data_IF_763572930619
#
_entry.id   IF_763572930619
#
_cell.length_a   1.000
_cell.length_b   1.000
_cell.length_c   1.000
_cell.angle_alpha   90.00
_cell.angle_beta   90.00
_cell.angle_gamma   90.00
#
_symmetry.space_group_name_H-M   'P 1'
#
loop_
_entity.id
_entity.type
_entity.pdbx_description
1 polymer ?
#
# COMPACT_ATOMS: atom_id res chain seq x y z
N UNK A 1 -1.07 22.36 21.46
CA UNK A 1 -0.51 21.65 20.72
C UNK A 1 -1.67 21.48 19.93
N UNK A 2 -1.97 21.69 18.71
CA UNK A 2 -2.94 21.27 18.13
C UNK A 2 -3.35 19.91 17.39
N UNK A 3 -4.43 18.55 17.66
CA UNK A 3 -4.13 17.73 17.47
C UNK A 3 -3.99 17.43 16.25
N UNK A 4 -3.26 16.03 15.55
CA UNK A 4 -2.76 15.80 14.76
C UNK A 4 -4.05 15.24 13.38
N UNK A 5 -5.27 15.16 13.91
CA UNK A 5 -6.34 14.94 13.12
C UNK A 5 -7.58 15.65 13.72
N UNK A 6 -8.92 15.49 12.82
CA UNK A 6 -9.99 16.36 13.30
C UNK A 6 -10.47 15.14 14.30
N UNK A 7 -11.19 15.52 14.76
CA UNK A 7 -12.57 14.94 15.58
C UNK A 7 -13.59 14.16 14.76
N UNK A 8 -13.63 12.85 14.72
CA UNK A 8 -14.65 12.50 13.99
C UNK A 8 -15.97 12.63 14.46
N UNK A 9 -16.93 13.13 13.60
CA UNK A 9 -18.11 13.48 14.17
C UNK A 9 -18.99 12.79 13.10
N UNK A 10 -18.25 11.81 12.46
CA UNK A 10 -19.57 11.03 11.94
C UNK A 10 -19.99 9.45 12.94
N UNK A 11 -21.95 9.38 12.76
CA UNK A 11 -22.71 8.65 13.64
C UNK A 11 -21.24 7.26 13.08
N UNK A 12 -21.49 6.49 14.29
CA UNK A 12 -21.22 4.86 14.21
C UNK A 12 -22.51 4.44 13.23
N UNK A 13 -21.98 3.06 12.99
CA UNK A 13 -22.92 2.36 11.77
C UNK A 13 -24.40 2.40 12.90
N UNK A 14 -25.48 2.31 12.13
CA UNK A 14 -27.05 2.16 12.36
C UNK A 14 -27.92 1.29 12.11
N UNK A 15 -27.15 0.39 11.25
CA UNK A 15 -28.18 -0.84 10.54
C UNK A 15 -28.26 -0.01 8.89
N UNK A 16 -27.51 0.89 8.34
CA UNK A 16 -27.94 1.77 7.40
C UNK A 16 -27.91 0.61 5.99
N UNK A 17 -28.51 0.76 5.03
CA UNK A 17 -28.04 0.09 3.82
C UNK A 17 -26.84 0.26 2.51
N UNK A 18 -25.74 -0.10 2.59
CA UNK A 18 -25.00 0.28 1.55
C UNK A 18 -24.77 -0.59 0.28
N UNK A 19 -25.34 -1.50 0.19
CA UNK A 19 -25.17 -2.33 -0.75
C UNK A 19 -26.60 -2.34 -1.21
N UNK A 20 -26.59 -2.86 -3.06
CA UNK A 20 -27.49 -3.06 -3.57
C UNK A 20 -27.84 -4.59 -3.61
N UNK A 21 -28.97 -5.81 -3.60
CA UNK A 21 -29.08 -7.04 -3.94
C UNK A 21 -27.79 -7.72 -4.66
N UNK A 22 -26.85 -7.06 -5.38
CA UNK A 22 -25.95 -7.66 -6.26
C UNK A 22 -24.30 -7.02 -5.82
N UNK A 23 -24.78 -6.57 -4.27
CA UNK A 23 -23.63 -6.51 -3.83
C UNK A 23 -22.73 -5.25 -4.48
N UNK A 24 -23.47 -4.41 -5.23
CA UNK A 24 -22.81 -3.28 -5.06
C UNK A 24 -23.32 -2.11 -4.48
N UNK A 25 -22.29 -0.94 -4.53
CA UNK A 25 -22.90 0.17 -3.78
C UNK A 25 -24.11 0.98 -4.38
N UNK A 26 -25.29 1.77 -3.48
CA UNK A 26 -25.87 1.90 -3.46
C UNK A 26 -26.02 3.32 -4.81
N UNK A 27 -26.58 3.23 -6.05
CA UNK A 27 -26.44 4.58 -6.75
C UNK A 27 -26.00 6.53 -5.97
N UNK A 28 -26.85 6.25 -5.28
CA UNK A 28 -26.63 7.69 -3.92
C UNK A 28 -25.43 7.67 -3.71
N UNK A 29 -24.69 6.82 -3.39
CA UNK A 29 -23.13 6.75 -3.30
C UNK A 29 -22.12 6.67 -4.31
N UNK A 30 -22.30 5.63 -5.11
CA UNK A 30 -21.75 5.59 -6.01
C UNK A 30 -21.62 6.68 -6.90
N UNK A 31 -22.61 7.49 -7.45
CA UNK A 31 -23.00 8.52 -8.61
C UNK A 31 -22.13 9.76 -8.20
N UNK A 32 -22.04 10.11 -6.33
CA UNK A 32 -21.23 11.12 -5.64
C UNK A 32 -19.99 11.16 -5.60
N UNK A 33 -19.57 9.60 -5.86
CA UNK A 33 -18.54 9.34 -5.68
C UNK A 33 -17.90 9.44 -7.43
N UNK A 34 -18.28 9.03 -8.19
CA UNK A 34 -17.69 9.14 -9.94
C UNK A 34 -17.89 10.63 -10.28
N UNK A 35 -18.77 11.29 -10.04
CA UNK A 35 -19.25 12.93 -10.17
C UNK A 35 -18.02 13.18 -9.75
N UNK A 36 -16.99 13.34 -8.62
CA UNK A 36 -16.09 14.01 -7.79
C UNK A 36 -14.74 13.19 -8.59
N UNK A 37 -15.10 12.18 -8.90
CA UNK A 37 -13.47 11.76 -9.61
C UNK A 37 -13.51 12.23 -11.06
N UNK A 38 -14.53 11.98 -11.73
CA UNK A 38 -14.60 12.88 -12.98
C UNK A 38 -14.21 14.60 -12.83
N UNK A 39 -14.46 15.04 -11.92
CA UNK A 39 -14.07 16.79 -11.44
C UNK A 39 -12.67 16.60 -11.32
N UNK A 40 -12.16 15.59 -10.11
CA UNK A 40 -10.85 16.00 -10.22
C UNK A 40 -9.50 15.43 -10.87
N UNK A 41 -9.83 14.37 -11.58
CA UNK A 41 -9.34 13.71 -12.92
C UNK A 41 -8.82 15.09 -13.66
N UNK A 42 -9.94 15.72 -13.87
CA UNK A 42 -9.22 17.21 -14.76
C UNK A 42 -8.29 18.42 -14.11
N UNK A 43 -8.33 18.37 -12.48
CA UNK A 43 -7.43 18.95 -11.57
C UNK A 43 -6.60 18.45 -12.19
N UNK A 44 -6.36 17.14 -11.88
CA UNK A 44 -4.78 16.34 -12.29
C UNK A 44 -4.69 16.57 -13.42
N UNK A 45 -5.46 16.77 -14.26
CA UNK A 45 -4.79 16.80 -15.56
C UNK A 45 -3.95 17.91 -15.82
N UNK A 46 -4.04 18.87 -15.17
CA UNK A 46 -3.29 20.53 -15.18
C UNK A 46 -1.74 20.13 -14.35
N UNK A 47 -1.81 19.38 -13.88
CA UNK A 47 0.00 19.24 -13.50
C UNK A 47 0.53 18.42 -14.45
N UNK A 48 1.76 19.23 -14.94
CA UNK A 48 2.80 18.54 -15.78
C UNK A 48 4.44 18.57 -15.21
N UNK A 49 4.71 18.55 -14.06
CA UNK A 49 5.95 18.21 -13.57
C UNK A 49 5.84 16.52 -13.39
N UNK A 50 6.79 16.24 -14.63
CA UNK A 50 7.16 15.13 -15.13
C UNK A 50 8.82 14.94 -14.73
N UNK A 51 9.24 15.49 -13.50
CA UNK A 51 10.98 15.29 -13.22
C UNK A 51 11.09 14.39 -12.43
N UNK A 52 9.68 14.13 -11.39
CA UNK A 52 10.29 12.72 -10.93
C UNK A 52 9.62 11.67 -11.85
N UNK A 53 9.98 10.80 -12.23
CA UNK A 53 9.41 8.98 -12.70
C UNK A 53 8.74 8.18 -11.22
N UNK A 54 9.40 8.89 -10.08
CA UNK A 54 9.07 7.46 -9.27
C UNK A 54 7.75 7.13 -9.01
N UNK A 55 7.23 6.14 -8.43
CA UNK A 55 6.05 5.80 -8.18
C UNK A 55 5.12 6.64 -6.93
N UNK A 56 5.97 6.32 -6.36
CA UNK A 56 5.52 7.01 -4.83
C UNK A 56 5.60 8.77 -5.11
N UNK A 57 5.85 9.73 -5.42
CA UNK A 57 5.83 10.65 -5.65
C UNK A 57 5.52 11.30 -7.29
N UNK A 58 6.16 10.26 -7.87
CA UNK A 58 6.45 10.63 -9.53
C UNK A 58 5.05 10.66 -10.65
N UNK A 59 5.20 11.01 -11.60
CA UNK A 59 4.65 10.31 -12.86
C UNK A 59 4.19 8.88 -13.17
N UNK A 60 4.76 8.01 -12.44
CA UNK A 60 4.97 6.68 -12.72
C UNK A 60 4.07 6.02 -11.81
N UNK A 61 3.51 6.90 -10.69
CA UNK A 61 2.28 6.76 -9.86
C UNK A 61 0.77 7.08 -10.35
N UNK A 62 0.92 8.13 -11.29
CA UNK A 62 -0.07 8.60 -11.91
C UNK A 62 -0.51 7.77 -12.84
N UNK A 63 0.40 7.06 -13.77
CA UNK A 63 0.07 6.15 -14.48
C UNK A 63 -0.35 4.78 -14.03
N UNK A 64 -0.12 4.37 -12.84
CA UNK A 64 -0.45 3.39 -11.96
C UNK A 64 -2.08 3.81 -11.49
N UNK A 65 -2.44 5.06 -11.33
CA UNK A 65 -3.81 5.78 -11.29
C UNK A 65 -4.87 5.44 -12.66
N UNK A 66 -4.10 5.55 -13.88
CA UNK A 66 -5.36 5.62 -14.83
C UNK A 66 -5.02 4.28 -15.23
N UNK A 67 -3.97 3.58 -15.15
CA UNK A 67 -4.35 1.61 -15.52
C UNK A 67 -5.18 1.34 -14.29
N UNK A 68 -5.52 1.59 -13.07
CA UNK A 68 -6.63 1.39 -12.44
C UNK A 68 -7.79 1.62 -12.83
N UNK A 69 -8.30 3.24 -13.11
CA UNK A 69 -9.67 3.67 -13.35
C UNK A 69 -9.64 2.83 -14.43
N UNK A 70 -8.96 2.69 -15.68
CA UNK A 70 -9.45 2.14 -16.59
C UNK A 70 -9.98 0.16 -16.84
N UNK A 71 -9.23 -0.23 -15.47
CA UNK A 71 -10.03 -1.58 -15.35
C UNK A 71 -11.82 -1.12 -14.40
N UNK A 72 -11.54 0.16 -14.00
CA UNK A 72 -12.85 0.50 -12.37
C UNK A 72 -14.29 0.58 -14.09
N UNK A 73 -13.52 1.68 -14.88
CA UNK A 73 -14.38 2.02 -15.72
C UNK A 73 -14.28 1.95 -17.31
N UNK A 74 -14.78 0.28 -17.61
CA UNK A 74 -14.51 -0.03 -18.75
C UNK A 74 -14.55 0.62 -20.21
N UNK A 75 -15.76 1.57 -20.12
CA UNK A 75 -15.98 2.26 -21.11
C UNK A 75 -15.22 3.35 -21.78
N UNK A 76 -14.28 3.80 -20.46
CA UNK A 76 -13.23 4.86 -20.70
C UNK A 76 -11.63 3.89 -20.76
N UNK A 77 -11.46 2.70 -21.13
CA UNK A 77 -10.29 2.18 -20.67
C UNK A 77 -9.36 2.52 -21.99
N UNK A 78 -9.22 2.26 -22.93
CA UNK A 78 -8.82 2.75 -23.85
C UNK A 78 -8.30 4.16 -23.82
N UNK A 79 -8.96 5.57 -23.42
CA UNK A 79 -8.65 6.58 -22.94
C UNK A 79 -7.56 6.74 -21.80
N UNK A 80 -8.02 6.06 -20.90
CA UNK A 80 -6.92 5.83 -19.38
C UNK A 80 -5.40 5.05 -20.01
N UNK A 81 -5.50 4.00 -20.48
CA UNK A 81 -4.17 3.64 -21.13
C UNK A 81 -3.54 4.25 -21.91
N UNK A 82 -4.08 5.19 -22.73
CA UNK A 82 -3.97 5.96 -23.44
C UNK A 82 -2.63 6.89 -22.90
N UNK A 83 -3.29 7.71 -22.02
CA UNK A 83 -2.64 8.24 -20.77
C UNK A 83 -1.88 8.08 -19.71
N UNK A 84 -2.36 6.64 -19.29
CA UNK A 84 -1.17 6.21 -18.47
C UNK A 84 0.11 5.72 -19.37
N UNK A 85 0.46 5.50 -20.85
CA UNK A 85 1.14 5.16 -21.58
C UNK A 85 2.05 6.40 -21.70
N UNK A 86 1.35 7.69 -21.97
CA UNK A 86 2.43 8.74 -22.15
C UNK A 86 3.01 9.02 -20.87
N UNK A 87 2.61 9.20 -19.65
CA UNK A 87 3.42 9.39 -18.73
C UNK A 87 4.29 8.26 -18.71
N UNK A 88 3.83 6.91 -18.73
CA UNK A 88 5.22 5.83 -18.54
C UNK A 88 5.95 6.02 -19.64
N UNK A 89 5.91 6.52 -21.16
CA UNK A 89 6.80 6.36 -21.65
C UNK A 89 8.01 7.51 -21.83
N UNK A 90 7.40 8.55 -21.16
CA UNK A 90 8.05 9.91 -19.97
C UNK A 90 8.97 9.34 -18.70
N UNK A 91 8.57 8.54 -18.08
CA UNK A 91 8.94 8.23 -17.11
C UNK A 91 10.31 7.00 -17.87
N UNK A 92 10.38 6.44 -18.36
CA UNK A 92 11.36 5.26 -19.18
C UNK A 92 12.46 6.17 -19.60
N UNK A 93 12.72 7.53 -20.27
CA UNK A 93 13.28 8.43 -20.91
C UNK A 93 14.37 8.46 -19.66
N UNK A 94 13.53 8.70 -18.04
CA UNK A 94 14.51 9.37 -17.45
C UNK A 94 14.61 8.15 -16.41
N UNK A 95 15.10 7.04 -16.82
CA UNK A 95 15.71 6.23 -15.40
C UNK A 95 17.04 6.25 -15.28
N UNK A 96 17.13 6.71 -13.34
CA UNK A 96 18.49 6.85 -13.56
C UNK A 96 18.56 6.44 -12.09
N UNK A 97 17.31 5.77 -11.75
CA UNK A 97 17.60 5.66 -9.94
C UNK A 97 18.21 4.12 -10.06
N UNK A 98 19.41 4.31 -8.90
CA UNK A 98 20.14 3.07 -7.88
C UNK A 98 18.88 2.95 -7.22
N UNK A 99 17.90 2.97 -6.73
CA UNK A 99 16.88 2.32 -5.78
C UNK A 99 16.20 0.98 -7.04
N UNK A 100 15.78 0.15 -5.60
CA UNK A 100 15.56 -0.82 -6.12
C UNK A 100 14.07 -1.38 -6.14
N UNK A 101 13.27 -0.37 -5.52
CA UNK A 101 11.97 -0.54 -4.92
C UNK A 101 10.97 -0.26 -6.07
N UNK A 102 9.64 -0.80 -6.23
CA UNK A 102 8.93 -0.25 -6.59
C UNK A 102 8.16 0.89 -6.41
N UNK A 103 8.22 1.62 -5.52
CA UNK A 103 7.94 2.74 -4.80
C UNK A 103 9.03 4.39 -5.43
N UNK A 104 9.69 4.03 -5.14
CA UNK A 104 11.10 4.97 -5.02
C UNK A 104 12.04 4.56 -5.99
N UNK A 105 12.17 3.36 -6.91
CA UNK A 105 13.00 2.89 -7.90
C UNK A 105 12.29 2.79 -8.94
N UNK A 106 13.37 2.37 -9.94
CA UNK A 106 13.45 1.98 -11.36
C UNK A 106 12.40 1.03 -11.43
N UNK A 107 12.08 -0.50 -10.59
CA UNK A 107 11.45 -1.59 -10.87
C UNK A 107 9.96 -0.57 -10.67
N UNK A 108 9.24 0.29 -10.38
CA UNK A 108 7.93 0.81 -10.25
C UNK A 108 7.95 1.34 -11.85
N UNK A 109 8.43 2.03 -12.40
CA UNK A 109 8.13 2.58 -14.04
C UNK A 109 8.58 1.54 -15.15
N UNK A 110 8.70 0.69 -14.71
CA UNK A 110 9.18 -0.50 -15.62
C UNK A 110 8.43 -1.51 -15.50
N UNK A 111 7.81 -1.84 -14.46
CA UNK A 111 6.68 -2.95 -13.75
C UNK A 111 5.64 -2.38 -14.53
N UNK A 112 4.85 -0.60 -14.35
CA UNK A 112 3.91 -0.68 -14.42
C UNK A 112 3.66 -0.41 -16.90
N UNK A 113 5.18 -0.07 -17.27
CA UNK A 113 5.15 0.16 -18.47
C UNK A 113 5.13 -1.67 -18.74
N UNK A 114 5.86 -2.57 -18.48
CA UNK A 114 5.45 -3.70 -18.82
C UNK A 114 3.74 -4.05 -18.84
N UNK A 115 2.89 -3.86 -17.72
CA UNK A 115 1.83 -4.43 -17.85
C UNK A 115 1.17 -3.27 -19.03
N UNK A 116 1.30 -2.15 -19.01
CA UNK A 116 0.52 -1.51 -20.26
C UNK A 116 1.10 -2.00 -21.40
N UNK A 117 2.70 -2.02 -21.55
CA UNK A 117 2.65 -2.64 -22.92
C UNK A 117 2.02 -4.19 -23.17
N UNK A 118 2.02 -4.99 -21.92
CA UNK A 118 1.35 -6.16 -22.10
C UNK A 118 -0.47 -6.20 -22.28
N UNK A 119 -0.88 -5.22 -22.09
CA UNK A 119 -2.50 -5.08 -22.11
C UNK A 119 -2.33 -4.50 -23.99
N UNK A 120 -1.28 -3.72 -24.49
CA UNK A 120 -1.10 -3.40 -25.83
C UNK A 120 -0.38 -4.58 -27.07
N UNK A 121 -0.56 -5.76 -26.70
CA UNK A 121 0.69 -6.50 -27.03
C UNK A 121 1.73 -6.32 -27.91
N UNK A 122 2.11 -5.76 -27.03
CA UNK A 122 3.98 -5.28 -27.33
C UNK A 122 4.97 -6.26 -26.75
N UNK A 123 5.15 -7.23 -27.02
CA UNK A 123 6.30 -8.22 -26.22
C UNK A 123 7.16 -7.25 -25.76
N UNK A 124 7.56 -7.07 -27.64
CA UNK A 124 8.94 -6.67 -27.51
C UNK A 124 9.11 -5.56 -26.16
N UNK A 125 8.35 -4.61 -25.77
CA UNK A 125 8.93 -3.68 -24.49
C UNK A 125 8.70 -4.33 -23.11
N UNK A 126 8.20 -5.29 -23.15
CA UNK A 126 7.33 -6.47 -22.09
C UNK A 126 8.57 -6.45 -21.21
N UNK A 127 9.07 -7.44 -22.69
CA UNK A 127 10.73 -8.06 -22.55
C UNK A 127 11.79 -7.33 -22.14
N UNK A 128 12.16 -6.12 -22.53
CA UNK A 128 13.00 -5.10 -22.37
C UNK A 128 12.78 -4.89 -20.68
N UNK A 129 11.70 -4.39 -20.81
CA UNK A 129 11.04 -3.98 -19.14
C UNK A 129 11.79 -5.01 -18.33
N UNK A 130 11.35 -6.42 -18.60
CA UNK A 130 11.55 -7.64 -17.49
C UNK A 130 12.96 -7.84 -17.10
N UNK A 131 13.80 -7.86 -18.37
CA UNK A 131 15.54 -7.98 -18.35
C UNK A 131 15.56 -6.88 -17.46
N UNK A 132 15.71 -5.42 -17.52
CA UNK A 132 16.02 -4.52 -16.73
C UNK A 132 15.30 -4.88 -15.42
N UNK A 133 14.59 -5.35 -14.97
CA UNK A 133 14.30 -5.83 -13.86
C UNK A 133 14.92 -6.99 -13.04
N UNK A 134 14.98 -7.95 -13.78
CA UNK A 134 15.99 -9.28 -13.53
C UNK A 134 17.38 -8.86 -13.47
N UNK A 135 17.74 -7.66 -13.89
CA UNK A 135 19.14 -7.33 -14.09
C UNK A 135 19.78 -6.59 -12.66
N UNK A 136 18.29 -6.04 -11.71
CA UNK A 136 18.44 -5.47 -10.28
C UNK A 136 18.61 -6.66 -9.70
N UNK A 137 18.66 -7.99 -9.90
CA UNK A 137 18.60 -9.02 -9.04
C UNK A 137 20.06 -8.80 -8.23
N UNK A 138 20.81 -8.46 -8.63
CA UNK A 138 22.42 -9.02 -8.29
C UNK A 138 22.59 -7.45 -7.27
N UNK A 139 21.68 -6.02 -7.29
CA UNK A 139 22.02 -5.12 -6.31
C UNK A 139 20.95 -5.46 -5.49
N UNK A 140 19.51 -5.96 -5.45
CA UNK A 140 18.75 -6.22 -4.74
C UNK A 140 19.27 -7.15 -3.45
N UNK A 141 20.45 -8.50 -3.94
CA UNK A 141 20.88 -9.34 -3.12
C UNK A 141 22.16 -9.05 -2.27
N UNK A 142 22.52 -7.58 -3.02
CA UNK A 142 24.06 -7.57 -2.51
C UNK A 142 23.74 -6.16 -1.69
N UNK A 143 22.89 -5.45 -1.80
CA UNK A 143 22.74 -4.17 -1.04
C UNK A 143 22.39 -4.03 0.31
N UNK A 144 23.76 -3.45 1.02
CA UNK A 144 23.15 -3.68 2.27
C UNK A 144 22.41 -2.13 2.63
N UNK A 145 22.12 -1.82 1.65
CA UNK A 145 20.75 -0.61 1.94
C UNK A 145 19.19 -1.23 2.28
N UNK A 146 18.68 -1.86 3.44
CA UNK A 146 17.53 -2.07 4.01
C UNK A 146 16.53 -3.07 2.96
N UNK A 147 15.75 -3.48 4.22
CA UNK A 147 15.10 -4.63 3.63
C UNK A 147 13.53 -4.21 3.42
N UNK A 148 13.22 -2.66 3.69
CA UNK A 148 11.96 -2.41 4.07
C UNK A 148 11.66 -1.49 2.73
N UNK A 149 10.11 -1.42 2.85
CA UNK A 149 9.21 -1.13 1.82
C UNK A 149 9.20 -0.33 0.44
N UNK A 150 9.38 0.79 0.71
CA UNK A 150 10.17 2.29 0.37
C UNK A 150 11.26 1.74 -0.76
N UNK A 151 12.37 1.61 -0.29
CA UNK A 151 13.53 1.88 -0.81
C UNK A 151 14.37 0.42 -1.12
N UNK A 152 13.88 -0.41 0.11
CA UNK A 152 14.61 -1.89 -0.14
C UNK A 152 13.93 -3.04 -0.46
N UNK A 153 14.64 -4.19 -0.07
CA UNK A 153 14.51 -5.38 -0.71
C UNK A 153 12.81 -5.42 -0.16
N UNK A 154 11.91 -5.41 0.18
CA UNK A 154 10.61 -5.44 0.26
C UNK A 154 9.77 -5.20 -0.99
N UNK A 155 10.41 -4.05 -0.90
CA UNK A 155 9.62 -3.17 -2.27
C UNK A 155 9.85 -3.80 -3.69
N UNK A 156 10.77 -4.98 -4.27
CA UNK A 156 11.67 -5.30 -5.15
C UNK A 156 10.87 -6.62 -5.28
N UNK A 157 10.58 -7.50 -3.97
CA UNK A 157 9.37 -8.21 -4.01
C UNK A 157 8.66 -8.30 -4.23
N UNK A 158 7.64 -6.73 -3.66
CA UNK A 158 6.99 -6.64 -4.58
C UNK A 158 6.70 -6.39 -5.51
N UNK A 159 7.55 -5.23 -6.45
CA UNK A 159 7.44 -5.94 -7.77
C UNK A 159 7.67 -6.68 -8.91
N UNK A 160 8.43 -8.33 -8.26
CA UNK A 160 8.63 -9.27 -8.71
C UNK A 160 6.73 -10.26 -8.73
N UNK A 161 6.30 -9.70 -7.20
CA UNK A 161 4.96 -10.20 -7.33
C UNK A 161 3.56 -9.72 -8.05
N UNK A 162 4.11 -8.44 -8.08
CA UNK A 162 3.23 -7.37 -9.03
C UNK A 162 2.63 -7.81 -10.31
N UNK A 163 4.30 -8.17 -11.21
CA UNK A 163 4.31 -8.71 -12.36
C UNK A 163 3.37 -9.71 -12.39
N UNK A 164 4.11 -10.69 -11.77
CA UNK A 164 3.41 -12.43 -11.83
C UNK A 164 2.01 -11.98 -11.43
N UNK A 165 1.13 -11.41 -10.80
CA UNK A 165 -0.21 -11.06 -10.94
C UNK A 165 -0.59 -10.58 -11.82
N UNK A 166 -0.26 -9.53 -12.57
CA UNK A 166 -0.83 -8.48 -13.44
C UNK A 166 -0.51 -9.39 -14.90
N UNK A 167 0.49 -9.84 -15.35
CA UNK A 167 0.72 -10.39 -16.93
C UNK A 167 0.80 -11.99 -16.67
N UNK A 168 1.27 -12.66 -15.47
CA UNK A 168 1.54 -14.25 -15.11
C UNK A 168 2.80 -14.47 -14.71
N UNK A 169 2.30 -16.11 -14.09
CA UNK A 169 3.10 -16.59 -13.00
C UNK A 169 4.69 -16.72 -14.20
N UNK A 170 4.70 -17.16 -15.28
CA UNK A 170 5.90 -16.76 -16.45
C UNK A 170 6.65 -16.30 -16.48
N UNK A 171 6.30 -14.78 -16.14
CA UNK A 171 6.84 -13.77 -16.57
C UNK A 171 8.29 -13.41 -15.30
N UNK A 172 7.92 -13.53 -14.48
CA UNK A 172 9.27 -13.63 -13.43
C UNK A 172 9.56 -15.45 -13.16
N UNK A 173 10.93 -15.59 -12.96
CA UNK A 173 11.11 -17.21 -12.09
C UNK A 173 10.61 -17.05 -10.74
N UNK A 174 10.00 -18.10 -10.33
CA UNK A 174 9.72 -19.13 -9.48
C UNK A 174 10.98 -18.67 -8.77
N UNK A 175 12.13 -19.20 -8.90
CA UNK A 175 13.38 -18.96 -8.04
C UNK A 175 13.82 -17.58 -7.54
N UNK A 176 13.50 -16.61 -8.46
CA UNK A 176 14.24 -15.47 -8.39
C UNK A 176 13.29 -14.48 -6.56
N UNK A 177 11.74 -15.01 -6.61
CA UNK A 177 11.13 -14.53 -5.66
C UNK A 177 11.66 -15.32 -4.39
N UNK A 178 12.10 -16.95 -5.06
CA UNK A 178 12.38 -17.65 -3.34
C UNK A 178 13.93 -16.99 -2.58
N UNK A 179 14.88 -16.47 -3.94
CA UNK A 179 16.28 -15.88 -3.49
C UNK A 179 16.20 -14.36 -2.53
N UNK A 180 15.00 -13.74 -3.06
CA UNK A 180 14.71 -12.47 -2.88
C UNK A 180 14.28 -12.66 -0.96
N UNK A 181 13.01 -13.21 -1.01
CA UNK A 181 12.79 -14.34 0.35
C UNK A 181 13.38 -14.48 1.44
N UNK A 182 14.38 -15.35 1.03
CA UNK A 182 15.25 -15.96 1.73
C UNK A 182 16.57 -14.84 2.06
N UNK A 183 16.93 -14.08 1.13
CA UNK A 183 17.57 -12.84 1.34
C UNK A 183 17.10 -12.08 2.51
N UNK A 184 16.26 -11.43 2.47
CA UNK A 184 15.34 -10.60 3.36
C UNK A 184 15.17 -11.99 5.25
N UNK A 185 14.84 -12.55 4.71
CA UNK A 185 15.01 -13.83 6.30
C UNK A 185 15.97 -13.47 6.54
N UNK A 186 17.40 -13.82 6.37
CA UNK A 186 18.64 -14.03 6.15
C UNK A 186 19.14 -12.73 6.92
N UNK A 187 18.74 -11.68 6.03
CA UNK A 187 19.69 -10.28 6.79
C UNK A 187 18.66 -9.81 8.17
N UNK A 188 17.80 -10.05 8.14
CA UNK A 188 16.53 -10.34 9.31
C UNK A 188 17.21 -10.73 10.72
N UNK A 189 17.64 -12.10 10.80
CA UNK A 189 18.28 -13.12 11.21
C UNK A 189 19.76 -12.40 12.12
N UNK A 190 20.51 -11.93 10.90
CA UNK A 190 21.67 -11.87 11.05
C UNK A 190 21.62 -10.01 12.12
N UNK A 191 20.91 -9.13 11.58
CA UNK A 191 20.57 -7.76 11.98
C UNK A 191 19.87 -8.46 13.76
N UNK A 192 18.69 -9.14 13.25
CA UNK A 192 18.58 -9.19 15.73
C UNK A 192 19.35 -10.23 16.10
N UNK A 193 20.48 -10.57 15.22
CA UNK A 193 21.45 -11.30 16.31
C UNK A 193 22.90 -10.03 17.12
N UNK A 194 22.82 -9.48 16.04
CA UNK A 194 23.58 -8.48 16.17
C UNK A 194 23.71 -7.63 17.15
N UNK A 195 21.89 -6.73 16.71
CA UNK A 195 21.41 -6.30 17.73
C UNK A 195 21.19 -6.42 19.26
N UNK A 196 21.20 -8.05 19.41
CA UNK A 196 20.04 -8.24 20.43
C UNK A 196 18.50 -8.32 20.51
N UNK A 197 18.26 -8.21 19.92
CA UNK A 197 16.38 -8.41 19.63
C UNK A 197 15.78 -9.71 20.19
N UNK A 198 15.29 -9.58 20.92
CA UNK A 198 13.95 -10.27 21.25
C UNK A 198 13.29 -11.12 20.28
N UNK A 199 13.14 -10.23 19.16
CA UNK A 199 12.45 -10.60 17.46
C UNK A 199 13.39 -11.90 17.04
N UNK A 200 12.90 -13.00 16.20
CA UNK A 200 13.82 -13.42 15.79
C UNK A 200 14.46 -13.20 13.85
N UNK A 201 13.44 -11.92 13.97
CA UNK A 201 13.57 -10.89 12.64
C UNK A 201 13.24 -9.61 12.74
N UNK A 202 14.36 -8.60 12.40
CA UNK A 202 14.58 -7.02 12.74
C UNK A 202 15.12 -6.81 11.92
N UNK A 203 14.68 -5.53 11.69
CA UNK A 203 15.61 -4.41 10.63
C UNK A 203 15.53 -3.07 11.16
N UNK A 204 16.16 -2.06 10.34
CA UNK A 204 16.91 -1.11 10.40
C UNK A 204 17.31 -0.57 9.08
N UNK A 205 16.65 1.14 9.22
CA UNK A 205 16.69 2.15 7.56
C UNK A 205 16.92 3.18 8.98
N UNK A 206 18.22 3.92 8.23
CA UNK A 206 19.19 5.26 8.56
C UNK A 206 18.81 5.05 10.07
N UNK A 207 19.74 3.98 10.43
CA UNK A 207 19.78 4.01 12.21
C UNK A 207 18.83 3.29 13.15
N UNK A 208 17.67 2.99 12.67
CA UNK A 208 16.21 3.05 13.25
C UNK A 208 15.44 2.27 13.05
N UNK A 209 15.26 1.34 13.84
CA UNK A 209 14.45 0.35 13.94
C UNK A 209 13.08 0.48 13.69
N UNK A 210 12.08 0.27 12.76
CA UNK A 210 11.17 0.73 12.64
C UNK A 210 10.03 0.39 12.34
N UNK A 211 8.85 0.61 12.94
CA UNK A 211 7.76 -0.51 13.54
C UNK A 211 6.60 -0.37 12.27
N UNK A 212 6.59 0.36 11.66
CA UNK A 212 5.38 0.61 10.53
C UNK A 212 5.41 -0.48 9.23
N UNK A 213 4.49 0.49 8.59
CA UNK A 213 4.82 -0.68 7.00
C UNK A 213 5.85 0.36 6.19
N UNK A 214 5.61 1.18 5.94
CA UNK A 214 6.41 1.82 4.72
C UNK A 214 8.37 1.17 5.42
N UNK A 215 8.72 1.82 6.07
CA UNK A 215 10.17 1.56 6.78
C UNK A 215 10.45 0.51 7.48
N UNK A 216 9.45 0.04 8.35
CA UNK A 216 9.46 -1.07 9.07
C UNK A 216 9.47 -2.28 8.91
N UNK A 217 9.26 -2.89 10.41
CA UNK A 217 9.08 -4.22 10.18
C UNK A 217 7.62 -4.82 9.84
N UNK A 218 6.44 -4.21 10.10
CA UNK A 218 5.49 -4.66 10.34
C UNK A 218 4.92 -4.93 8.72
N UNK A 219 5.98 -3.70 7.74
CA UNK A 219 5.49 -3.72 6.29
C UNK A 219 6.54 -5.27 5.67
N UNK A 220 7.39 -5.67 5.98
CA UNK A 220 7.95 -6.22 5.73
C UNK A 220 7.40 -7.95 6.13
N UNK A 221 7.19 -8.07 7.15
CA UNK A 221 6.48 -9.27 7.75
C UNK A 221 5.19 -9.26 6.76
N UNK A 222 4.30 -8.20 6.78
CA UNK A 222 3.32 -8.71 5.78
C UNK A 222 3.61 -8.81 4.96
N UNK A 223 4.35 -8.51 3.82
CA UNK A 223 4.45 -8.57 3.10
C UNK A 223 5.14 -10.08 2.16
N UNK A 224 5.72 -10.71 3.50
CA UNK A 224 6.23 -11.89 3.68
C UNK A 224 5.16 -12.62 3.66
N UNK A 225 4.01 -12.51 4.69
CA UNK A 225 2.78 -13.51 5.07
C UNK A 225 2.34 -13.74 3.70
N UNK A 226 2.10 -12.65 2.97
CA UNK A 226 1.17 -12.44 1.85
C UNK A 226 1.91 -13.53 1.03
N UNK A 227 3.73 -13.49 0.43
CA UNK A 227 4.05 -14.41 -0.19
C UNK A 227 3.58 -16.16 -0.20
N UNK A 228 3.83 -16.30 1.25
CA UNK A 228 3.24 -17.52 1.69
C UNK A 228 2.23 -18.03 1.89
N UNK A 229 1.43 -17.08 1.58
CA UNK A 229 -0.03 -17.47 1.11
C UNK A 229 0.05 -18.12 0.03
N UNK A 230 0.44 -17.44 -1.19
CA UNK A 230 0.67 -17.89 -2.47
C UNK A 230 0.80 -19.30 -2.71
N UNK A 231 -0.08 -20.28 -3.38
CA UNK A 231 0.05 -21.28 -3.72
C UNK A 231 1.28 -21.92 -4.95
N UNK A 232 2.11 -20.76 -5.14
CA UNK A 232 3.00 -20.80 -6.41
C UNK A 232 4.90 -21.43 -5.35
N UNK A 233 4.33 -20.93 -3.48
CA UNK A 233 5.40 -20.36 -2.93
C UNK A 233 5.21 -21.54 -1.46
N UNK A 234 4.57 -23.08 -1.72
CA UNK A 234 4.43 -23.19 -0.25
C UNK A 234 5.55 -24.28 0.40
N UNK A 235 6.78 -24.08 -0.24
CA UNK A 235 8.07 -24.46 0.28
C UNK A 235 8.39 -23.41 1.07
N UNK A 236 7.77 -22.28 1.06
CA UNK A 236 8.31 -20.70 2.33
C UNK A 236 7.30 -20.82 3.12
N UNK A 237 6.36 -21.72 2.96
CA UNK A 237 5.71 -21.81 4.79
C UNK A 237 5.69 -22.51 5.67
N UNK A 238 7.42 -22.87 6.10
CA UNK A 238 8.04 -23.57 6.64
C UNK A 238 8.51 -22.29 7.90
N UNK A 239 9.04 -20.78 6.85
CA UNK A 239 9.53 -19.51 7.88
C UNK A 239 8.19 -19.04 8.52
N UNK A 240 6.81 -19.22 7.91
CA UNK A 240 5.90 -18.83 8.69
C UNK A 240 5.58 -18.98 10.45
N UNK A 241 5.95 -20.10 10.37
CA UNK A 241 5.88 -20.74 12.55
C UNK A 241 7.30 -20.67 12.81
N UNK A 242 8.12 -20.61 12.25
CA UNK A 242 9.71 -20.60 12.87
C UNK A 242 10.43 -18.96 12.66
N UNK A 243 9.61 -18.10 11.77
CA UNK A 243 10.30 -16.96 11.76
C UNK A 243 9.06 -15.74 12.16
N UNK A 244 7.86 -15.82 10.72
CA UNK A 244 7.49 -14.88 10.83
C UNK A 244 6.63 -14.45 11.83
N UNK A 245 5.34 -15.49 12.18
CA UNK A 245 4.47 -15.57 13.36
C UNK A 245 5.43 -14.71 14.80
N UNK A 246 6.58 -15.35 15.34
CA UNK A 246 7.66 -15.78 16.58
C UNK A 246 7.68 -13.67 16.28
N UNK A 247 7.68 -13.37 15.14
CA UNK A 247 8.07 -11.54 15.13
C UNK A 247 7.06 -11.25 14.80
N UNK A 248 5.93 -11.03 14.81
CA UNK A 248 4.18 -10.54 14.65
C UNK A 248 4.22 -10.83 15.99
N UNK A 249 4.29 -11.51 17.05
CA UNK A 249 4.45 -11.82 18.17
C UNK A 249 5.38 -10.68 19.04
N UNK A 250 6.10 -10.49 18.49
CA UNK A 250 7.30 -9.25 19.16
C UNK A 250 6.43 -7.95 18.51
N UNK A 251 5.93 -7.78 17.37
CA UNK A 251 5.46 -6.14 17.27
C UNK A 251 4.31 -6.37 17.87
N UNK A 252 3.15 -7.41 18.52
CA UNK A 252 2.00 -7.12 19.33
C UNK A 252 2.82 -5.92 20.94
N UNK A 253 3.85 -6.57 21.49
CA UNK A 253 4.47 -5.97 22.27
C UNK A 253 4.92 -4.19 21.87
N UNK A 254 4.55 -4.05 20.96
CA UNK A 254 4.34 -2.59 20.29
C UNK A 254 3.67 -1.88 20.45
N UNK A 255 2.56 -2.11 20.89
CA UNK A 255 1.10 -1.68 20.89
C UNK A 255 1.31 -0.50 22.36
N UNK A 256 0.69 0.59 22.04
CA UNK A 256 0.58 1.42 22.94
C UNK A 256 -0.90 2.00 23.69
N UNK A 257 -0.84 2.24 25.19
CA UNK A 257 -1.76 2.36 25.90
C UNK A 257 -3.29 2.61 24.68
N UNK A 258 -3.14 3.62 24.05
CA UNK A 258 -4.10 4.23 23.41
C UNK A 258 -4.45 2.85 22.33
N UNK A 259 -3.67 1.61 22.30
CA UNK A 259 -4.05 0.79 21.16
C UNK A 259 -3.39 1.36 19.63
N UNK A 260 -2.92 2.56 19.75
CA UNK A 260 -2.11 2.66 18.76
C UNK A 260 -0.89 1.97 18.67
N UNK A 261 0.22 1.91 17.83
CA UNK A 261 1.75 1.16 17.33
C UNK A 261 2.69 2.16 17.75
N UNK A 262 3.86 1.78 18.19
CA UNK A 262 4.89 2.54 17.68
C UNK A 262 5.61 3.01 16.73
N UNK A 263 5.93 4.32 16.19
CA UNK A 263 6.60 4.56 14.69
C UNK A 263 8.07 3.88 14.68
N UNK A 264 8.71 3.18 16.02
CA UNK A 264 10.19 2.76 15.94
C UNK A 264 10.52 2.73 17.33
N UNK A 265 11.63 1.57 17.85
CA UNK A 265 11.47 1.34 18.80
C UNK A 265 11.43 2.27 19.69
N UNK A 266 12.53 3.59 19.64
CA UNK A 266 13.18 4.28 20.53
C UNK A 266 12.09 5.49 20.19
N UNK A 267 10.97 5.41 19.95
CA UNK A 267 10.05 5.95 20.04
C UNK A 267 8.89 5.88 21.58
N UNK A 268 8.73 6.72 21.67
CA UNK A 268 7.44 6.83 22.89
C UNK A 268 6.11 8.00 22.08
N UNK A 269 6.27 8.14 20.82
CA UNK A 269 5.17 9.06 20.59
C UNK A 269 3.88 8.54 19.90
N UNK A 270 3.12 8.97 20.51
CA UNK A 270 1.09 8.15 20.09
C UNK A 270 1.17 9.58 19.29
N UNK A 271 1.68 9.80 18.15
CA UNK A 271 0.63 10.77 16.78
C UNK A 271 0.68 10.47 15.89
N UNK A 272 0.99 9.24 15.68
CA UNK A 272 1.39 8.83 14.02
C UNK A 272 0.09 7.81 13.95
N UNK A 273 -1.00 7.95 13.46
CA UNK A 273 -2.08 7.43 12.75
C UNK A 273 -2.04 7.31 10.93
N UNK A 274 -0.98 6.81 10.88
CA UNK A 274 -0.70 7.33 9.47
C UNK A 274 -0.32 5.13 8.55
N UNK A 275 -0.40 5.09 7.34
CA UNK A 275 -0.18 3.65 7.12
C UNK A 275 1.32 3.69 7.04
N UNK A 276 2.12 4.45 6.65
CA UNK A 276 3.63 4.36 6.81
C UNK A 276 4.05 4.11 8.31
N UNK A 277 3.31 4.81 9.13
CA UNK A 277 3.68 4.55 10.93
C UNK A 277 2.33 4.29 11.73
N UNK A 278 1.97 3.52 12.22
CA UNK A 278 0.81 3.61 13.20
C UNK A 278 -0.09 2.38 13.40
N UNK A 279 -1.06 2.41 13.59
CA UNK A 279 -2.07 1.76 13.73
C UNK A 279 -2.66 0.77 12.21
N UNK A 280 -2.79 1.97 11.34
CA UNK A 280 -2.97 1.95 9.68
C UNK A 280 -2.28 0.55 9.38
N UNK A 281 -1.08 1.04 9.13
CA UNK A 281 0.26 -0.47 8.70
C UNK A 281 -0.09 -2.08 9.28
N UNK A 282 -0.32 -1.43 10.79
CA UNK A 282 -0.30 -2.59 11.65
C UNK A 282 -1.63 -3.46 11.15
N UNK A 283 -2.64 -2.95 11.01
CA UNK A 283 -4.12 -3.83 10.67
C UNK A 283 -3.61 -4.95 8.91
N UNK A 284 -3.05 -3.89 8.49
CA UNK A 284 -2.84 -5.28 7.36
C UNK A 284 -1.74 -6.35 7.80
N UNK A 285 -0.61 -6.27 8.74
CA UNK A 285 -0.54 -7.16 9.14
C UNK A 285 -0.98 -8.40 9.61
N UNK A 286 -2.03 -7.65 10.89
CA UNK A 286 -2.85 -8.39 11.48
C UNK A 286 -3.38 -9.35 10.86
N UNK A 287 -4.51 -8.71 9.79
CA UNK A 287 -4.82 -9.09 8.92
C UNK A 287 -4.68 -10.47 8.33
N UNK A 288 -3.41 -10.54 7.83
CA UNK A 288 -2.82 -11.18 7.18
C UNK A 288 -1.82 -12.44 8.02
N UNK A 289 -1.66 -12.53 9.44
CA UNK A 289 -1.02 -12.97 10.55
C UNK A 289 -2.64 -13.67 11.07
N UNK A 290 -3.91 -13.18 10.99
CA UNK A 290 -5.36 -14.05 10.94
C UNK A 290 -5.51 -14.93 9.77
N UNK A 291 -5.30 -14.73 8.76
CA UNK A 291 -5.76 -15.72 7.30
C UNK A 291 -4.82 -16.89 7.55
N UNK A 292 -3.13 -16.44 7.99
CA UNK A 292 -2.72 -17.25 7.86
C UNK A 292 -2.49 -18.68 9.09
N UNK A 293 -2.76 -18.32 9.38
CA UNK A 293 -2.77 -19.15 11.16
C UNK A 293 -4.43 -19.31 11.51
N UNK A 294 -5.41 -18.69 11.44
CA UNK A 294 -6.93 -18.50 11.82
C UNK A 294 -6.60 -18.51 13.22
N UNK A 295 -6.06 -17.44 13.82
CA UNK A 295 -5.80 -17.34 15.13
C UNK A 295 -6.74 -15.90 14.85
N UNK A 296 -7.91 -16.20 15.65
CA UNK A 296 -8.74 -15.16 16.15
C UNK A 296 -8.14 -13.44 17.14
N UNK A 297 -7.48 -14.07 17.72
CA UNK A 297 -6.62 -13.09 18.61
C UNK A 297 -5.53 -11.68 17.33
N UNK A 298 -5.48 -12.38 16.63
CA UNK A 298 -5.32 -11.48 15.31
C UNK A 298 -5.60 -10.49 14.65
N UNK A 299 -6.87 -10.88 14.60
CA UNK A 299 -7.89 -10.28 14.23
C UNK A 299 -8.42 -9.23 15.22
N UNK A 300 -8.59 -9.54 16.24
CA UNK A 300 -9.38 -8.68 17.09
C UNK A 300 -8.06 -7.37 17.57
N UNK A 301 -6.78 -7.96 17.15
CA UNK A 301 -5.61 -6.82 17.02
C UNK A 301 -5.64 -5.75 15.99
N UNK A 302 -6.36 -6.67 14.75
CA UNK A 302 -7.05 -6.04 13.71
C UNK A 302 -7.75 -5.13 14.04
N UNK A 303 -9.16 -5.56 14.49
CA UNK A 303 -10.05 -4.92 14.57
C UNK A 303 -9.99 -3.91 15.72
N UNK A 304 -8.97 -3.53 17.12
CA UNK A 304 -8.25 -2.77 17.87
C UNK A 304 -8.05 -1.27 17.23
N UNK A 305 -7.32 -1.77 16.40
CA UNK A 305 -6.60 -1.55 15.11
C UNK A 305 -7.11 0.04 14.45
N UNK A 306 -7.81 -0.49 14.16
CA UNK A 306 -9.29 -0.19 12.92
C UNK A 306 -10.14 1.03 13.82
N UNK A 307 -10.35 0.76 15.64
CA UNK A 307 -10.89 1.28 16.10
C UNK A 307 -9.95 2.55 16.81
N UNK A 308 -9.37 2.07 16.03
CA UNK A 308 -8.05 4.07 16.37
C UNK A 308 -8.08 4.29 14.82
N UNK A 309 -7.60 3.95 14.18
CA UNK A 309 -8.24 4.52 12.83
C UNK A 309 -9.25 5.55 12.80
N UNK A 310 -10.43 4.96 13.23
CA UNK A 310 -11.61 5.56 13.59
C UNK A 310 -11.84 6.98 14.15
N UNK A 311 -11.06 6.43 15.48
CA UNK A 311 -11.29 7.80 16.00
C UNK A 311 -9.86 9.13 15.37
N UNK A 312 -9.08 8.57 15.02
CA UNK A 312 -7.82 9.67 15.15
C UNK A 312 -7.35 9.49 13.17
N UNK A 313 -8.40 8.63 12.58
CA UNK A 313 -7.70 8.54 11.12
C UNK A 313 -8.28 10.20 10.26
N UNK A 314 -8.87 11.11 10.46
CA UNK A 314 -9.31 11.77 10.00
C UNK A 314 -8.22 12.83 10.04
N UNK A 315 -7.01 13.00 9.19
CA UNK A 315 -5.81 13.66 9.25
C UNK A 315 -5.99 15.18 9.16
N UNK A 316 -5.18 16.01 9.66
CA UNK A 316 -4.94 17.63 8.87
C UNK A 316 -3.87 17.52 8.42
N UNK A 317 -2.85 16.34 8.23
CA UNK A 317 -1.67 16.29 7.17
C UNK A 317 -2.49 16.66 5.62
N UNK A 318 -3.67 15.63 5.58
CA UNK A 318 -4.34 15.95 4.18
C UNK A 318 -4.73 14.58 3.72
N UNK A 319 -5.01 14.37 2.74
CA UNK A 319 -5.81 12.88 1.95
C UNK A 319 -5.35 12.17 1.67
N UNK A 320 -4.29 11.80 1.18
CA UNK A 320 -3.19 11.07 0.76
C UNK A 320 -3.13 9.71 1.13
N UNK A 321 -2.68 8.48 0.32
CA UNK A 321 -2.50 7.61 0.90
C UNK A 321 -1.27 7.21 1.84
N UNK A 322 -0.34 7.81 2.33
CA UNK A 322 0.98 7.59 3.01
C UNK A 322 0.59 7.88 4.35
N UNK A 323 0.01 9.20 4.60
CA UNK A 323 -0.22 9.40 5.42
C UNK A 323 -1.48 10.58 6.07
N UNK A 324 -2.56 10.05 4.89
CA UNK A 324 -3.98 10.94 4.82
C UNK A 324 -5.08 10.33 5.11
N UNK A 325 -6.05 10.89 4.85
CA UNK A 325 -7.40 10.41 5.01
C UNK A 325 -8.00 9.01 4.42
N UNK A 326 -7.56 8.92 3.01
CA UNK A 326 -8.08 8.17 1.93
C UNK A 326 -6.95 6.90 2.06
N UNK A 327 -5.55 7.04 2.65
CA UNK A 327 -4.87 5.76 2.90
C UNK A 327 -5.57 5.17 4.56
N UNK A 328 -6.27 5.70 5.47
CA UNK A 328 -6.66 5.33 6.63
C UNK A 328 -7.82 4.78 6.31
N UNK A 329 -8.60 4.75 5.18
CA UNK A 329 -10.09 4.31 4.47
C UNK A 329 -9.57 3.10 3.91
N UNK A 330 -8.52 2.44 3.48
CA UNK A 330 -8.33 1.45 3.31
C UNK A 330 -8.38 0.27 4.62
N UNK A 331 -8.08 0.89 5.44
CA UNK A 331 -7.87 -0.14 6.75
C UNK A 331 -9.19 -0.66 6.50
N UNK A 332 -10.31 0.01 6.50
CA UNK A 332 -11.37 -0.21 6.95
C UNK A 332 -12.40 -0.94 5.98
N UNK A 333 -11.59 -0.74 4.48
CA UNK A 333 -12.07 -2.02 3.24
C UNK A 333 -11.53 -3.48 3.55
N UNK A 334 -9.85 -3.33 4.02
CA UNK A 334 -9.58 -4.62 4.52
C UNK A 334 -10.24 -4.86 5.67
N UNK A 335 -10.54 -4.42 6.68
CA UNK A 335 -11.20 -4.89 7.70
C UNK A 335 -12.70 -5.48 7.20
N UNK A 336 -13.30 -4.72 5.96
CA UNK A 336 -14.53 -5.38 5.47
C UNK A 336 -14.38 -6.71 5.06
N UNK A 337 -13.70 -6.75 4.23
CA UNK A 337 -13.14 -7.66 3.65
C UNK A 337 -12.89 -9.30 4.28
N UNK A 338 -12.02 -9.18 5.47
CA UNK A 338 -11.57 -10.10 6.87
C UNK A 338 -12.83 -10.40 7.24
N UNK A 339 -13.76 -9.58 7.70
CA UNK A 339 -14.75 -9.76 8.36
C UNK A 339 -16.43 -9.91 8.28
N UNK A 340 -16.45 -9.15 6.92
CA UNK A 340 -17.16 -8.98 6.39
C UNK A 340 -18.59 -8.74 7.32
N UNK A 341 -18.33 -7.52 8.02
CA UNK A 341 -18.80 -6.80 8.82
C UNK A 341 -19.10 -5.65 8.20
N UNK A 342 -19.99 -5.46 7.55
CA UNK A 342 -21.12 -3.79 7.17
C UNK A 342 -20.21 -2.48 7.82
N UNK A 343 -20.28 -2.95 8.90
CA UNK A 343 -19.68 -1.81 9.44
C UNK A 343 -18.13 -0.80 9.21
N UNK A 344 -17.59 -1.60 8.84
CA UNK A 344 -16.06 -1.62 8.39
C UNK A 344 -16.56 -1.17 7.20
N UNK A 345 -17.30 -1.22 6.06
CA UNK A 345 -17.94 -0.72 4.67
C UNK A 345 -18.56 0.70 4.99
N UNK A 346 -19.36 0.55 6.47
CA UNK A 346 -19.94 2.08 6.71
C UNK A 346 -18.50 3.15 6.92
N UNK A 347 -17.31 2.55 7.68
CA UNK A 347 -16.24 3.65 8.16
C UNK A 347 -15.44 4.01 6.95
N UNK A 348 -15.63 3.36 5.70
CA UNK A 348 -14.55 3.40 4.37
C UNK A 348 -15.54 4.45 3.63
N UNK A 349 -16.80 4.18 3.61
CA UNK A 349 -17.79 5.40 3.29
C UNK A 349 -18.05 6.63 4.16
N UNK A 350 -17.84 6.40 5.21
CA UNK A 350 -17.85 8.02 5.92
C UNK A 350 -16.16 8.67 5.43
N UNK A 351 -14.72 8.19 5.52
CA UNK A 351 -13.52 8.87 5.22
C UNK A 351 -13.30 9.19 3.57
N UNK A 352 -14.55 8.18 2.78
CA UNK A 352 -14.62 8.72 1.62
C UNK A 352 -15.65 9.69 1.20
N UNK A 353 -16.67 10.18 2.50
CA UNK A 353 -17.53 11.21 2.71
C UNK A 353 -16.50 12.57 2.91
N UNK A 354 -15.69 12.25 3.62
CA UNK A 354 -14.60 13.48 4.30
C UNK A 354 -14.09 13.53 3.12
N UNK A 355 -13.33 13.31 1.75
CA UNK A 355 -12.63 13.06 1.18
C UNK A 355 -13.49 13.97 -0.25
N UNK A 356 -14.70 13.57 -0.38
CA UNK A 356 -15.60 14.40 -1.05
C UNK A 356 -15.61 16.17 -0.73
N UNK A 357 -14.62 16.56 0.36
CA UNK A 357 -14.75 17.86 1.00
C UNK A 357 -13.32 18.25 0.52
N UNK A 358 -11.87 17.47 -0.04
CA UNK A 358 -11.36 17.60 -0.67
C UNK A 358 -10.57 19.13 -0.32
N UNK A 359 -9.71 19.82 0.22
CA UNK A 359 -9.49 21.04 0.25
C UNK A 359 -10.20 22.20 0.97
N UNK A 360 -11.41 21.44 1.25
CA UNK A 360 -12.30 22.44 1.93
C UNK A 360 -12.12 22.40 3.88
N UNK A 361 -11.48 21.82 4.01
CA UNK A 361 -11.15 21.62 5.62
C UNK A 361 -10.36 22.32 5.77
N UNK A 362 -10.63 23.11 6.62
CA UNK A 362 -9.58 24.19 7.37
C UNK A 362 -8.34 23.45 8.08
N UNK A 363 -7.37 23.90 8.29
CA UNK A 363 -6.32 23.75 8.84
C UNK A 363 -5.54 22.40 8.10
N UNK A 364 -6.13 21.60 6.54
CA UNK A 364 -5.25 21.02 5.94
C UNK A 364 -4.34 21.29 5.51
N UNK A 365 -3.00 20.47 5.38
CA UNK A 365 -1.79 20.82 4.97
C UNK A 365 -1.78 20.47 3.43
N UNK A 366 -1.35 21.52 2.74
CA UNK A 366 -1.04 21.07 0.94
C UNK A 366 0.52 19.95 1.39
N UNK A 367 0.24 19.03 0.71
CA UNK A 367 1.38 18.22 0.52
C UNK A 367 2.41 19.01 -0.66
N UNK A 368 3.83 18.43 0.34
CA UNK A 368 4.69 18.45 -0.80
C UNK A 368 4.96 18.14 -2.03
N UNK A 369 4.09 16.87 -2.86
CA UNK A 369 3.78 16.84 -3.99
C UNK A 369 2.02 16.69 -4.08
N UNK A 370 1.32 17.56 -4.16
CA UNK A 370 0.13 17.57 -4.59
C UNK A 370 -0.70 17.00 -5.50
N UNK A 371 -0.71 16.41 -6.53
CA UNK A 371 -0.81 15.80 -7.13
C UNK A 371 -0.22 13.88 -7.07
N UNK A 372 0.66 14.19 -6.52
CA UNK A 372 1.37 12.49 -6.48
C UNK A 372 0.43 11.50 -5.63
N UNK A 373 1.07 9.95 -6.53
CA UNK A 373 -0.08 9.05 -5.47
C UNK A 373 -0.10 8.53 -4.57
N UNK A 374 1.35 8.74 -3.63
CA UNK A 374 1.38 8.71 -1.76
C UNK A 374 0.86 10.01 -1.17
N UNK A 375 1.36 11.04 -1.74
CA UNK A 375 0.79 12.49 -0.63
C UNK A 375 -0.23 12.71 -1.48
N UNK A 376 -0.68 12.78 -2.13
CA UNK A 376 -1.78 13.86 -3.19
C UNK A 376 -2.75 13.32 -3.72
N UNK A 377 -3.50 14.12 -4.61
CA UNK A 377 -5.12 14.34 -5.47
C UNK A 377 -4.95 12.47 -6.05
N UNK A 378 -3.87 12.31 -6.45
CA UNK A 378 -4.41 10.93 -6.92
C UNK A 378 -4.17 9.57 -6.40
N UNK A 379 -3.72 9.50 -5.40
CA UNK A 379 -4.10 8.75 -3.96
C UNK A 379 -5.58 8.38 -3.66
N UNK A 380 -5.80 10.00 -3.34
CA UNK A 380 -7.47 10.29 -2.85
C UNK A 380 -8.51 9.63 -3.87
N UNK A 381 -7.91 10.26 -5.19
CA UNK A 381 -8.70 9.36 -6.60
C UNK A 381 -8.32 7.66 -6.27
N UNK A 382 -7.69 7.39 -6.92
CA UNK A 382 -7.79 5.84 -6.47
C UNK A 382 -8.14 5.14 -5.08
N UNK A 383 -8.06 5.64 -3.80
CA UNK A 383 -9.27 5.19 -2.88
C UNK A 383 -10.85 5.48 -3.33
N UNK A 384 -10.88 6.08 -3.78
CA UNK A 384 -12.36 7.03 -4.43
C UNK A 384 -12.67 6.08 -5.41
N UNK A 385 -11.94 5.67 -6.09
CA UNK A 385 -12.36 4.31 -7.53
C UNK A 385 -12.49 3.26 -6.62
N UNK A 386 -11.77 2.65 -5.85
CA UNK A 386 -11.52 1.28 -5.43
C UNK A 386 -12.70 1.32 -4.46
N UNK A 387 -12.89 2.13 -3.49
CA UNK A 387 -14.67 2.15 -2.93
C UNK A 387 -15.79 1.56 -3.72
N UNK A 388 -15.76 2.13 -4.92
CA UNK A 388 -16.59 1.51 -6.04
C UNK A 388 -17.07 0.04 -5.90
N UNK A 389 -15.65 -1.17 -5.62
CA UNK A 389 -15.83 -2.26 -5.57
C UNK A 389 -14.65 -2.88 -4.13
N UNK A 390 -15.74 -2.49 -2.53
CA UNK A 390 -15.26 -2.94 -1.31
C UNK A 390 -14.55 -3.95 -1.53
N UNK A 391 -15.00 -5.12 -1.90
CA UNK A 391 -14.56 -6.49 -2.24
C UNK A 391 -13.14 -6.68 -2.51
N UNK A 392 -12.96 -5.81 -3.75
CA UNK A 392 -11.69 -5.84 -4.73
C UNK A 392 -10.87 -4.87 -4.22
N UNK A 393 -10.98 -3.91 -3.55
CA UNK A 393 -9.98 -2.23 -3.11
C UNK A 393 -9.41 -3.33 -2.50
N UNK A 394 -7.74 -2.55 -3.10
CA UNK A 394 -6.44 -3.27 -2.12
C UNK A 394 -5.92 -1.98 -2.48
N UNK A 395 -4.93 -1.63 -0.89
CA UNK A 395 -4.37 -0.27 -0.90
C UNK A 395 -2.75 -0.65 -2.15
N UNK A 396 -3.10 0.86 -3.21
CA UNK A 396 -2.08 0.61 -4.08
C UNK A 396 -0.41 0.09 -3.84
N UNK A 397 -0.13 -0.18 -4.64
CA UNK A 397 1.35 -0.24 -4.40
C UNK A 397 2.07 -1.33 -3.08
N UNK A 398 0.98 -2.26 -2.08
CA UNK A 398 1.10 -2.88 -1.19
C UNK A 398 0.21 -4.28 -0.73
N UNK A 399 -0.84 -3.77 -1.44
CA UNK A 399 -2.36 -5.13 -1.09
C UNK A 399 -2.34 -6.23 -1.95
#
# INVERSE_FOLDING_TARGET
MTDSYFQNNYTEYQNETYLTSNNQLIPEISSNIIHWIEHQIHTLEQYNDQSDASVYTGSAGIALLYLHLGKIFPTEKNNYTSKAKTLIDSCLEQLHSKRISFLAGDPGPLAIAAVIYNDLDNQKIVNKCIEKIISIKNDAVNDPNSDEYIYGRAGYLYTLMFLRKEIGSHIIDKQLVIDVFETIIKSGEIYAKESGSKSPLMYQWHDKEYMGAAHGVSGIIYLLLKVTQHESFSELRSYVNSHLIPTVEFLKTKRLPSGNYLSSSNSQSDKLVQWCHGAPGFVYLFVRAYEVTGTHSYLDLAISAGDVVWKRGLLRKGYGLCHGTAGNGYVFLDLYRATNDIKWLHRAIKFSAHCLDYGKHELSRTPDHPYSLFQGLAGTIYFMTDILNPMNARFPAFE
#
